data_IF_997693645917
#
_entry.id   IF_997693645917
#
_cell.length_a   1.000
_cell.length_b   1.000
_cell.length_c   1.000
_cell.angle_alpha   90.00
_cell.angle_beta   90.00
_cell.angle_gamma   90.00
#
_symmetry.space_group_name_H-M   'P 1'
#
loop_
_entity.id
_entity.type
_entity.pdbx_description
1 polymer ?
#
# COMPACT_ATOMS: atom_id res chain seq x y z
N UNK A 1 6.39 -8.86 -9.06
CA UNK A 1 6.96 -7.43 -7.85
C UNK A 1 5.83 -6.67 -7.86
N UNK A 2 5.57 -6.35 -6.20
CA UNK A 2 4.26 -5.41 -6.07
C UNK A 2 4.48 -4.31 -5.07
N UNK A 3 3.53 -3.58 -5.37
CA UNK A 3 3.78 -1.68 -4.99
C UNK A 3 2.32 -1.72 -3.97
N UNK A 4 2.87 -1.25 -2.45
CA UNK A 4 1.92 -0.45 -2.38
C UNK A 4 2.18 1.12 -2.55
N UNK A 5 1.06 1.29 -3.37
CA UNK A 5 1.32 2.71 -3.49
C UNK A 5 0.03 3.16 -2.48
N UNK A 6 0.35 4.63 -1.12
CA UNK A 6 -0.14 5.83 -0.89
C UNK A 6 0.01 6.72 -1.86
N UNK A 7 -0.70 7.66 -2.53
CA UNK A 7 -0.59 8.89 -3.38
C UNK A 7 -0.58 8.69 -4.69
N UNK A 8 -1.28 9.67 -5.58
CA UNK A 8 -0.99 10.07 -6.99
C UNK A 8 0.64 10.06 -7.51
N UNK A 9 1.79 10.40 -6.76
CA UNK A 9 2.78 10.56 -6.39
C UNK A 9 3.83 9.13 -6.30
N UNK A 10 3.05 7.93 -6.67
CA UNK A 10 3.80 6.77 -6.54
C UNK A 10 3.43 5.58 -7.61
N UNK A 11 2.17 6.27 -8.43
CA UNK A 11 1.39 5.29 -9.16
C UNK A 11 2.40 5.36 -10.45
N UNK A 12 3.36 6.28 -10.33
CA UNK A 12 4.90 6.36 -11.89
C UNK A 12 5.18 5.21 -12.01
N UNK A 13 5.43 4.70 -10.25
CA UNK A 13 6.36 3.70 -10.30
C UNK A 13 5.61 2.03 -10.74
N UNK A 14 4.46 1.87 -10.12
CA UNK A 14 3.17 0.78 -10.73
C UNK A 14 3.19 1.09 -12.30
N UNK A 15 2.89 2.08 -12.73
CA UNK A 15 2.45 2.26 -13.99
C UNK A 15 4.07 2.15 -15.19
N UNK A 16 5.56 2.45 -14.62
CA UNK A 16 6.27 2.14 -15.37
C UNK A 16 6.62 0.87 -14.95
N UNK A 17 6.33 0.10 -13.49
CA UNK A 17 6.80 -1.50 -13.83
C UNK A 17 5.63 -2.24 -14.64
N UNK A 18 4.20 -1.93 -14.72
CA UNK A 18 3.00 -2.62 -15.26
C UNK A 18 3.40 -1.94 -16.78
N UNK A 19 4.63 -1.08 -17.25
CA UNK A 19 4.39 -1.20 -18.84
C UNK A 19 5.83 -2.01 -19.12
N UNK A 20 6.63 -3.03 -18.03
CA UNK A 20 6.86 -3.94 -18.02
C UNK A 20 6.60 -5.30 -18.15
N UNK A 21 6.72 -6.04 -19.27
CA UNK A 21 5.71 -7.44 -19.84
C UNK A 21 6.31 -8.75 -18.91
N UNK A 22 6.96 -8.53 -17.92
CA UNK A 22 7.81 -9.43 -17.33
C UNK A 22 6.92 -9.31 -15.38
N UNK A 23 6.34 -8.67 -14.85
CA UNK A 23 5.96 -7.97 -13.80
C UNK A 23 4.51 -8.53 -13.95
N UNK A 24 4.18 -9.45 -12.34
CA UNK A 24 2.82 -8.98 -11.96
C UNK A 24 2.82 -8.50 -11.40
N UNK A 25 1.66 -7.14 -10.95
CA UNK A 25 1.56 -5.63 -10.15
C UNK A 25 0.15 -6.51 -9.39
N UNK A 26 0.26 -6.26 -8.31
CA UNK A 26 -0.68 -5.89 -7.09
C UNK A 26 -0.77 -4.81 -6.20
N UNK A 27 -1.61 -3.45 -6.84
CA UNK A 27 -1.66 -2.28 -5.53
C UNK A 27 -2.49 -3.03 -4.39
N UNK A 28 -1.97 -2.38 -3.28
CA UNK A 28 -2.59 -2.88 -1.98
C UNK A 28 -3.00 -1.61 -1.40
N UNK A 29 -4.54 -1.37 -1.03
CA UNK A 29 -5.15 -0.32 -0.34
C UNK A 29 -5.32 -0.20 0.84
N UNK A 30 -5.24 0.58 1.65
CA UNK A 30 -6.46 0.36 2.98
C UNK A 30 -7.46 1.36 3.06
N UNK A 31 -9.15 0.55 3.22
CA UNK A 31 -9.97 0.94 2.89
C UNK A 31 -10.79 1.17 4.31
N UNK A 32 -11.45 2.74 4.62
CA UNK A 32 -11.78 4.00 3.44
C UNK A 32 -10.34 4.41 3.21
N UNK A 33 -10.64 5.18 2.48
CA UNK A 33 -9.65 6.20 1.75
C UNK A 33 -9.42 7.45 2.61
N UNK A 34 -8.65 8.31 2.85
CA UNK A 34 -9.38 9.98 3.27
C UNK A 34 -9.87 10.65 2.59
N UNK A 35 -9.77 10.68 0.85
CA UNK A 35 -10.51 11.27 1.06
C UNK A 35 -10.99 11.08 -0.95
N UNK A 36 -12.20 11.43 -1.36
CA UNK A 36 -12.54 11.06 -2.47
C UNK A 36 -11.81 11.14 -3.74
N UNK A 37 -10.77 12.20 -3.93
CA UNK A 37 -9.61 12.47 -4.95
C UNK A 37 -8.68 11.32 -4.80
N UNK A 38 -8.32 10.63 -3.69
CA UNK A 38 -7.55 9.17 -3.29
C UNK A 38 -8.62 8.10 -4.43
N UNK A 39 -9.52 7.87 -4.10
CA UNK A 39 -10.58 6.88 -4.58
C UNK A 39 -10.57 6.79 -6.27
N UNK A 40 -10.58 8.09 -6.51
CA UNK A 40 -10.96 9.03 -8.20
C UNK A 40 -9.86 8.58 -8.79
N UNK A 41 -8.82 8.33 -7.92
CA UNK A 41 -7.48 8.51 -8.40
C UNK A 41 -6.85 7.16 -9.01
N UNK A 42 -7.14 6.46 -7.75
CA UNK A 42 -6.74 4.40 -7.77
C UNK A 42 -7.83 4.05 -8.85
N UNK A 43 -9.18 4.44 -8.79
CA UNK A 43 -10.20 4.01 -9.92
C UNK A 43 -9.72 4.09 -11.14
N UNK A 44 -9.31 5.13 -11.56
CA UNK A 44 -8.45 5.61 -12.79
C UNK A 44 -7.69 5.34 -13.29
N UNK A 45 -6.44 5.02 -11.77
CA UNK A 45 -5.51 3.86 -12.08
C UNK A 45 -5.95 2.57 -12.83
N UNK A 46 -6.63 2.33 -11.81
CA UNK A 46 -6.43 0.39 -12.68
C UNK A 46 -7.77 0.08 -13.96
N UNK A 47 -8.22 1.42 -14.53
CA UNK A 47 -8.91 1.84 -15.34
C UNK A 47 -7.63 1.50 -16.99
N UNK A 48 -6.02 2.46 -16.65
CA UNK A 48 -5.92 2.47 -17.58
C UNK A 48 -4.86 1.38 -17.34
N UNK A 49 -4.49 0.99 -16.20
CA UNK A 49 -3.72 -0.65 -16.04
C UNK A 49 -4.58 -1.58 -16.14
N UNK A 50 -4.94 -2.41 -16.94
CA UNK A 50 -6.42 -3.65 -16.38
C UNK A 50 -5.31 -4.96 -15.97
N UNK A 51 -4.26 -5.09 -16.17
CA UNK A 51 -3.56 -6.24 -15.58
C UNK A 51 -2.55 -5.98 -14.39
N UNK A 52 -3.24 -4.58 -14.05
CA UNK A 52 -2.66 -4.45 -12.24
C UNK A 52 -3.78 -5.25 -11.57
N UNK A 53 -3.78 -6.08 -10.78
CA UNK A 53 -4.56 -6.46 -9.10
C UNK A 53 -4.56 -5.68 -8.65
N UNK A 54 -6.01 -5.59 -7.76
CA UNK A 54 -6.15 -4.66 -6.48
C UNK A 54 -6.57 -5.82 -5.62
N UNK A 55 -5.67 -5.46 -4.11
CA UNK A 55 -5.74 -5.84 -3.15
C UNK A 55 -6.40 -4.79 -2.47
N UNK A 56 -7.83 -4.62 -1.59
CA UNK A 56 -7.91 -4.16 -0.43
C UNK A 56 -8.30 -4.45 0.96
N UNK A 57 -7.86 -3.51 1.76
CA UNK A 57 -7.93 -4.25 3.44
C UNK A 57 -8.58 -3.03 4.14
N UNK A 58 -9.43 -3.94 5.11
CA UNK A 58 -10.08 -3.07 6.01
C UNK A 58 -9.46 -2.47 7.02
N UNK A 59 -9.12 -1.28 7.43
CA UNK A 59 -8.78 -0.48 8.39
C UNK A 59 -9.09 -0.74 9.83
N UNK A 60 -8.39 -1.10 10.87
CA UNK A 60 -8.76 -1.54 12.29
C UNK A 60 -8.87 0.02 12.74
N UNK A 61 -9.82 0.31 13.57
CA UNK A 61 -10.24 1.70 13.85
C UNK A 61 -9.31 1.89 14.90
N UNK A 62 -9.18 2.90 14.75
CA UNK A 62 -7.99 4.31 15.48
C UNK A 62 -8.96 4.82 16.55
N UNK A 63 -8.55 4.18 17.97
CA UNK A 63 -9.61 5.13 18.76
C UNK A 63 -8.83 6.37 19.16
N UNK A 64 -8.83 7.51 18.19
CA UNK A 64 -8.36 8.73 18.07
C UNK A 64 -9.84 9.66 18.26
N UNK A 65 -9.93 10.07 19.64
CA UNK A 65 -11.24 10.96 19.85
C UNK A 65 -10.65 12.65 19.80
N UNK A 66 -9.41 13.02 19.05
CA UNK A 66 -8.81 14.37 18.73
C UNK A 66 -9.02 14.57 17.29
N UNK A 67 -10.14 15.76 17.36
CA UNK A 67 -10.33 16.23 16.25
C UNK A 67 -9.60 16.80 16.01
N UNK A 68 -8.56 17.90 16.55
CA UNK A 68 -7.35 18.38 15.63
C UNK A 68 -6.32 17.83 15.25
N UNK A 69 -6.76 16.27 15.28
CA UNK A 69 -5.42 15.43 14.30
C UNK A 69 -5.47 15.20 12.92
N UNK A 70 -4.43 15.50 12.72
CA UNK A 70 -4.58 15.73 10.64
C UNK A 70 -5.12 13.81 10.32
N UNK A 71 -5.88 14.23 9.25
CA UNK A 71 -7.03 12.85 8.84
C UNK A 71 -5.87 11.72 8.42
N UNK A 72 -4.37 12.62 7.59
CA UNK A 72 -3.49 11.02 6.76
C UNK A 72 -2.87 10.99 7.65
N UNK A 73 -2.20 11.68 8.86
CA UNK A 73 -1.60 11.09 9.84
C UNK A 73 -1.93 10.53 11.01
N UNK A 74 -3.50 10.58 11.10
CA UNK A 74 -4.25 9.06 11.68
C UNK A 74 -4.26 7.85 10.82
N UNK A 75 -4.87 8.57 9.26
CA UNK A 75 -4.60 6.79 8.43
C UNK A 75 -3.35 6.56 8.87
N UNK A 76 -2.21 7.07 8.30
CA UNK A 76 -1.32 6.19 8.47
C UNK A 76 -0.70 5.47 9.87
N UNK A 77 -1.43 6.07 10.99
CA UNK A 77 -1.49 5.53 12.14
C UNK A 77 -2.26 3.99 12.21
N UNK A 78 -3.37 4.18 11.76
CA UNK A 78 -4.19 3.19 11.71
C UNK A 78 -3.84 1.94 10.83
N UNK A 79 -3.15 2.15 9.45
CA UNK A 79 -2.83 1.39 8.53
C UNK A 79 -1.74 0.67 8.87
N UNK A 80 -0.68 1.25 10.03
CA UNK A 80 0.13 0.56 10.54
C UNK A 80 0.04 -0.42 11.67
N UNK A 81 -0.81 -0.31 12.16
CA UNK A 81 -1.95 -0.91 13.07
C UNK A 81 -2.32 -2.31 12.68
N UNK A 82 -3.27 -2.25 11.41
CA UNK A 82 -3.51 -2.81 10.46
C UNK A 82 -2.55 -3.81 10.14
N UNK A 83 -1.43 -3.61 10.00
CA UNK A 83 0.02 -4.10 8.91
C UNK A 83 -0.04 -5.55 9.95
N UNK A 84 0.17 -5.94 10.66
CA UNK A 84 0.08 -7.28 11.00
C UNK A 84 -1.18 -8.31 11.28
N UNK A 85 -2.06 -7.78 12.04
CA UNK A 85 -3.09 -8.53 12.44
C UNK A 85 -4.25 -8.75 10.97
N UNK A 86 -3.93 -7.67 9.88
CA UNK A 86 -4.56 -7.88 8.32
C UNK A 86 -3.66 -7.87 7.11
N UNK A 87 -2.80 -7.12 6.71
CA UNK A 87 -1.96 -7.34 5.93
C UNK A 87 -1.21 -8.37 6.28
N UNK A 88 -0.35 -8.93 6.91
CA UNK A 88 0.73 -9.96 6.83
C UNK A 88 -0.61 -11.51 6.38
N UNK A 89 -1.71 -11.76 7.06
CA UNK A 89 -2.51 -12.55 6.83
C UNK A 89 -2.54 -12.72 5.08
N UNK A 90 -3.45 -11.48 4.85
CA UNK A 90 -3.95 -11.46 3.39
C UNK A 90 -2.83 -11.26 2.67
N UNK A 91 -1.26 -11.11 2.66
CA UNK A 91 -0.34 -11.37 1.53
C UNK A 91 0.25 -12.62 1.57
N UNK A 92 0.17 -13.44 2.65
CA UNK A 92 0.85 -14.85 3.28
C UNK A 92 -0.14 -16.03 2.31
N UNK A 93 -1.36 -15.78 2.03
CA UNK A 93 -2.46 -16.08 0.87
C UNK A 93 -2.64 -15.47 -0.31
N UNK A 94 -1.14 -15.14 -0.68
CA UNK A 94 -1.27 -14.72 -2.42
C UNK A 94 -0.42 -15.77 -3.87
N UNK A 95 -1.57 -15.89 -4.57
CA UNK A 95 -0.96 -16.89 -5.24
C UNK A 95 -1.02 -16.21 -6.28
N UNK A 96 0.34 -15.88 -7.08
CA UNK A 96 1.48 -16.59 -6.57
C UNK A 96 2.09 -15.59 -5.89
N UNK A 97 3.06 -16.11 -4.92
CA UNK A 97 3.59 -15.12 -3.93
C UNK A 97 4.38 -14.00 -4.31
N UNK A 98 4.69 -12.90 -3.64
CA UNK A 98 4.85 -11.91 -3.96
C UNK A 98 6.79 -12.27 -3.66
N UNK A 99 7.38 -11.10 -4.47
CA UNK A 99 8.74 -11.20 -5.12
C UNK A 99 9.56 -9.83 -4.41
N UNK A 100 8.73 -9.24 -4.31
CA UNK A 100 9.32 -7.83 -3.71
C UNK A 100 7.80 -6.83 -2.79
N UNK A 101 8.09 -6.25 -1.94
CA UNK A 101 7.05 -4.92 -1.69
C UNK A 101 7.98 -3.56 -1.54
N UNK A 102 7.60 -2.51 -2.00
CA UNK A 102 7.61 -1.09 -2.46
C UNK A 102 6.64 -0.69 -1.37
N UNK A 103 6.94 0.01 0.00
CA UNK A 103 6.18 0.58 0.98
C UNK A 103 6.43 1.79 0.74
N UNK A 104 5.26 2.91 1.23
CA UNK A 104 5.60 4.16 1.87
C UNK A 104 6.70 4.39 3.06
N UNK A 105 7.43 5.47 2.91
CA UNK A 105 8.36 5.67 4.09
C UNK A 105 7.89 5.55 5.43
N UNK A 106 6.51 6.05 6.03
CA UNK A 106 5.55 6.49 6.74
C UNK A 106 5.13 5.17 7.13
N UNK A 107 5.11 4.34 6.57
CA UNK A 107 4.51 2.65 7.02
C UNK A 107 6.08 1.61 7.32
N UNK A 108 7.26 2.26 6.73
CA UNK A 108 8.66 1.28 6.54
C UNK A 108 8.66 0.29 7.77
N UNK A 109 8.69 1.35 9.24
CA UNK A 109 8.50 0.78 10.28
C UNK A 109 7.73 -0.66 10.73
N UNK A 110 6.37 -0.30 10.27
CA UNK A 110 5.23 -1.15 10.94
C UNK A 110 5.87 -2.38 9.56
N UNK A 111 5.87 -1.84 8.18
CA UNK A 111 6.14 -3.25 7.51
C UNK A 111 7.30 -4.10 7.85
N UNK A 112 8.34 -3.44 8.23
CA UNK A 112 9.48 -4.81 7.97
C UNK A 112 9.66 -5.56 8.95
N UNK A 113 8.63 -5.51 9.88
CA UNK A 113 8.25 -6.48 10.74
C UNK A 113 7.61 -8.22 9.79
N UNK A 114 6.24 -7.29 8.99
CA UNK A 114 5.50 -7.89 8.02
C UNK A 114 6.22 -8.75 7.16
N UNK A 115 7.46 -8.10 6.54
CA UNK A 115 8.43 -8.84 5.44
C UNK A 115 9.50 -9.52 5.98
N UNK A 116 9.60 -9.54 7.53
CA UNK A 116 10.84 -10.56 7.87
C UNK A 116 10.03 -11.50 8.06
N UNK A 117 8.58 -11.86 8.67
CA UNK A 117 8.17 -12.85 9.00
C UNK A 117 7.79 -13.35 7.75
N UNK A 118 7.28 -12.81 6.65
CA UNK A 118 7.12 -13.46 5.33
C UNK A 118 8.26 -14.11 4.57
N UNK A 119 9.63 -13.11 4.77
CA UNK A 119 10.87 -13.09 4.16
C UNK A 119 10.99 -12.84 2.89
N UNK A 120 10.22 -11.96 2.47
CA UNK A 120 10.14 -11.27 1.41
C UNK A 120 11.10 -9.90 1.40
N UNK A 121 11.76 -9.37 0.49
CA UNK A 121 12.42 -8.47 0.39
C UNK A 121 11.30 -7.12 0.14
N UNK A 122 11.30 -5.96 1.09
CA UNK A 122 11.13 -4.60 0.92
C UNK A 122 11.77 -3.54 0.53
N UNK A 123 11.36 -2.44 -0.21
CA UNK A 123 11.89 -1.03 -0.66
C UNK A 123 11.14 -0.14 0.00
N UNK A 124 11.27 0.96 0.37
CA UNK A 124 10.94 2.59 0.54
C UNK A 124 10.68 3.32 -0.45
N UNK A 125 9.74 3.62 -0.47
CA UNK A 125 9.35 4.89 -1.79
C UNK A 125 9.89 6.10 -0.72
N UNK A 126 10.56 6.81 -0.65
CA UNK A 126 10.81 7.98 -0.13
C UNK A 126 10.26 9.20 -1.36
N UNK A 127 8.99 10.24 -0.94
CA UNK A 127 8.99 11.10 -1.56
C UNK A 127 9.02 12.53 -1.67
N UNK A 128 10.06 12.96 -0.41
CA UNK A 128 10.57 14.02 -0.45
C UNK A 128 12.35 14.14 -0.83
N UNK A 129 12.80 15.11 -0.71
CA UNK A 129 14.21 15.39 -1.66
C UNK A 129 15.47 14.34 -0.82
N UNK A 130 16.57 14.68 -1.22
CA UNK A 130 17.10 14.03 -0.75
C UNK A 130 18.31 14.99 -0.03
#
# INVERSE_FOLDING_TARGET
MYLLVRYPQKEWLAAKLASSRDCAITLIIANPTVSTAESDHISHFLSAYPGVKLLEFQLLPLDSTDPTSDPLFLQFGAISRSMNPVVQPLLSFLSPPLSAVFCDFGLAASFSLVAADLDIPYYVLVTTSA
#
